data_IF_012248873622
#
_entry.id   IF_012248873622
#
_cell.length_a   1.000
_cell.length_b   1.000
_cell.length_c   1.000
_cell.angle_alpha   90.00
_cell.angle_beta   90.00
_cell.angle_gamma   90.00
#
_symmetry.space_group_name_H-M   'P 1'
#
loop_
_entity.id
_entity.type
_entity.pdbx_description
1 polymer ?
#
# COMPACT_ATOMS: atom_id res chain seq x y z
N UNK A 1 3.92 -11.17 -15.76
CA UNK A 1 2.73 -11.15 -15.14
C UNK A 1 2.56 -11.48 -13.50
N UNK A 2 4.24 -11.94 -12.75
CA UNK A 2 4.03 -11.96 -11.66
C UNK A 2 3.90 -10.87 -10.47
N UNK A 3 4.58 -10.00 -10.61
CA UNK A 3 4.37 -8.72 -9.81
C UNK A 3 3.21 -7.94 -9.19
N UNK A 4 2.20 -8.35 -9.93
CA UNK A 4 0.71 -7.47 -9.87
C UNK A 4 0.41 -8.45 -8.71
N UNK A 5 0.55 -9.43 -9.25
CA UNK A 5 0.68 -10.73 -7.49
C UNK A 5 1.37 -10.14 -6.22
N UNK A 6 2.56 -9.29 -5.98
CA UNK A 6 3.08 -8.95 -5.14
C UNK A 6 2.32 -7.42 -4.36
N UNK A 7 1.73 -6.78 -5.42
CA UNK A 7 1.51 -5.41 -4.85
C UNK A 7 0.03 -5.60 -5.04
N UNK A 8 -0.79 -6.32 -5.51
CA UNK A 8 -2.25 -6.68 -5.53
C UNK A 8 -3.25 -6.67 -4.38
N UNK A 9 -2.33 -7.23 -3.44
CA UNK A 9 -2.65 -7.33 -2.27
C UNK A 9 -2.50 -7.45 -0.80
N UNK A 10 -0.78 -7.03 -1.06
CA UNK A 10 0.13 -7.29 0.26
C UNK A 10 0.34 -9.03 0.20
N UNK A 11 1.18 -9.41 -0.89
CA UNK A 11 1.44 -10.62 -0.23
C UNK A 11 3.28 -10.28 0.12
N UNK A 12 3.70 -10.22 1.02
CA UNK A 12 4.52 -10.07 1.56
C UNK A 12 4.87 -11.27 2.23
N UNK A 13 4.89 -12.86 1.54
CA UNK A 13 5.77 -14.14 1.98
C UNK A 13 7.60 -13.78 2.25
N UNK A 14 7.79 -13.59 3.21
CA UNK A 14 9.04 -14.08 3.11
C UNK A 14 9.20 -15.71 3.75
N UNK A 15 9.88 -16.53 2.55
CA UNK A 15 10.08 -17.74 2.81
C UNK A 15 10.45 -18.34 4.23
N UNK A 16 10.25 -18.80 5.20
CA UNK A 16 11.09 -19.69 6.12
C UNK A 16 9.80 -20.82 6.53
N UNK A 17 10.88 -21.93 6.69
CA UNK A 17 10.03 -23.80 6.50
C UNK A 17 9.40 -24.19 7.61
N UNK A 18 8.79 -25.13 7.98
CA UNK A 18 8.11 -25.46 9.16
C UNK A 18 6.21 -25.33 9.32
N UNK A 19 5.33 -26.62 9.16
CA UNK A 19 4.95 -27.35 9.58
C UNK A 19 3.76 -27.96 8.97
N UNK A 20 4.57 -29.32 8.36
CA UNK A 20 3.14 -29.86 7.79
C UNK A 20 2.16 -30.54 9.03
N UNK A 21 0.71 -30.37 8.80
CA UNK A 21 0.12 -31.28 9.65
C UNK A 21 -0.99 -31.85 9.13
N UNK A 22 -0.46 -32.67 9.05
CA UNK A 22 -1.66 -34.46 8.54
C UNK A 22 -3.01 -33.87 8.74
N UNK A 23 -3.78 -34.29 7.83
CA UNK A 23 -5.00 -34.85 7.73
C UNK A 23 -5.67 -35.84 8.99
N UNK A 24 -6.77 -35.79 9.62
CA UNK A 24 -7.94 -36.38 9.97
C UNK A 24 -9.37 -36.54 9.55
N UNK A 25 -9.91 -37.59 9.56
CA UNK A 25 -11.21 -37.46 8.66
C UNK A 25 -12.36 -37.29 9.14
N UNK A 26 -13.75 -36.88 8.70
CA UNK A 26 -14.77 -36.56 8.68
C UNK A 26 -15.90 -37.82 9.13
N UNK A 27 -16.61 -37.36 9.87
CA UNK A 27 -17.93 -38.41 10.19
C UNK A 27 -18.92 -37.54 10.30
N UNK A 28 -20.07 -37.61 10.02
CA UNK A 28 -21.21 -37.22 9.17
C UNK A 28 -22.71 -37.41 10.52
N UNK A 29 -23.39 -36.42 10.88
CA UNK A 29 -24.76 -36.42 11.05
C UNK A 29 -25.34 -35.29 10.91
N UNK A 30 -26.14 -35.00 10.30
CA UNK A 30 -27.53 -34.30 9.41
C UNK A 30 -28.07 -33.43 10.99
N UNK A 31 -28.14 -31.99 11.54
CA UNK A 31 -29.67 -31.65 11.51
C UNK A 31 -29.98 -30.19 11.28
N UNK A 32 -30.32 -29.68 10.66
CA UNK A 32 -31.54 -28.15 10.63
C UNK A 32 -30.73 -27.36 11.12
N UNK A 33 -30.93 -25.83 10.14
CA UNK A 33 -30.80 -24.98 9.29
C UNK A 33 -30.69 -23.90 10.85
N UNK A 34 -29.13 -23.23 10.78
CA UNK A 34 -29.06 -22.21 11.01
C UNK A 34 -27.68 -21.52 10.87
N UNK A 35 -28.46 -20.32 10.51
CA UNK A 35 -28.15 -19.10 9.60
C UNK A 35 -26.52 -19.36 9.43
N UNK A 36 -26.39 -19.43 7.77
CA UNK A 36 -25.04 -19.43 7.40
C UNK A 36 -24.64 -17.93 7.72
N UNK A 37 -23.42 -17.63 8.47
CA UNK A 37 -23.38 -16.51 8.66
C UNK A 37 -22.73 -15.58 7.61
N UNK A 38 -23.46 -14.59 7.27
CA UNK A 38 -23.31 -13.39 6.01
C UNK A 38 -21.90 -13.88 5.26
N UNK A 39 -21.00 -14.25 6.54
CA UNK A 39 -19.69 -14.05 6.38
C UNK A 39 -18.87 -15.42 5.99
N UNK A 40 -19.80 -16.28 6.25
CA UNK A 40 -18.84 -17.89 6.58
C UNK A 40 -18.36 -18.15 7.98
N UNK A 41 -18.38 -17.33 8.84
CA UNK A 41 -17.72 -17.53 9.73
C UNK A 41 -16.47 -16.18 10.23
N UNK A 42 -15.67 -16.47 11.19
CA UNK A 42 -14.52 -15.01 11.61
C UNK A 42 -14.16 -15.04 10.23
N UNK A 43 -13.10 -15.99 9.55
CA UNK A 43 -12.22 -15.67 8.16
C UNK A 43 -12.67 -15.20 7.15
N UNK A 44 -14.30 -15.46 7.00
CA UNK A 44 -14.74 -14.70 5.80
C UNK A 44 -15.17 -13.18 6.57
N UNK A 45 -15.60 -12.99 7.66
CA UNK A 45 -15.77 -11.82 7.80
C UNK A 45 -14.56 -10.50 7.76
N UNK A 46 -13.68 -11.37 8.27
CA UNK A 46 -12.05 -10.73 8.18
C UNK A 46 -11.54 -10.28 6.54
N UNK A 47 -11.82 -11.44 5.60
CA UNK A 47 -12.00 -11.43 4.26
C UNK A 47 -12.17 -10.13 3.85
N UNK A 48 -13.60 -9.63 4.19
CA UNK A 48 -14.60 -8.93 3.74
C UNK A 48 -14.35 -7.98 4.37
N UNK A 49 -14.12 -7.35 5.63
CA UNK A 49 -13.20 -6.02 5.79
C UNK A 49 -11.99 -5.96 5.31
N UNK A 50 -11.52 -6.70 4.97
CA UNK A 50 -10.34 -6.46 4.21
C UNK A 50 -10.57 -5.76 2.73
N UNK A 51 -11.69 -6.70 2.33
CA UNK A 51 -11.95 -6.18 0.67
C UNK A 51 -12.35 -4.81 0.77
N UNK A 52 -12.91 -4.06 1.93
CA UNK A 52 -13.91 -3.19 2.33
C UNK A 52 -12.42 -1.96 2.41
N UNK A 53 -11.52 -2.59 3.10
CA UNK A 53 -10.19 -1.57 3.28
C UNK A 53 -9.61 -1.05 2.13
N UNK A 54 -9.25 -2.38 1.09
CA UNK A 54 -8.56 -2.25 0.15
C UNK A 54 -9.87 -0.94 -0.98
N UNK A 55 -10.87 -1.54 -1.48
CA UNK A 55 -11.20 -0.92 -1.57
C UNK A 55 -11.94 0.85 -1.57
N UNK A 56 -11.67 0.80 -0.12
CA UNK A 56 -11.77 2.65 0.27
C UNK A 56 -10.42 2.72 0.04
N UNK A 57 -9.22 2.53 0.00
CA UNK A 57 -7.86 2.90 -0.32
C UNK A 57 -7.76 2.94 -1.83
N UNK A 58 -8.36 2.28 -2.74
CA UNK A 58 -8.24 2.21 -3.95
C UNK A 58 -9.24 3.93 -4.89
N UNK A 59 -10.44 3.94 -3.45
CA UNK A 59 -11.39 5.18 -4.03
C UNK A 59 -10.65 6.20 -3.64
N UNK A 60 -9.67 6.43 -2.65
CA UNK A 60 -8.94 7.54 -1.49
C UNK A 60 -8.14 7.81 -2.53
N UNK A 61 -7.33 6.90 -3.24
CA UNK A 61 -5.98 7.24 -4.22
C UNK A 61 -6.69 7.55 -5.72
N UNK A 62 -7.36 7.25 -6.01
CA UNK A 62 -8.28 7.05 -7.39
C UNK A 62 -9.04 8.54 -7.58
N UNK A 63 -9.34 9.23 -6.27
CA UNK A 63 -9.44 10.64 -6.27
C UNK A 63 -8.73 11.45 -6.33
N UNK A 64 -7.24 11.47 -6.50
CA UNK A 64 -6.31 12.16 -6.31
C UNK A 64 -6.25 12.65 -8.24
N UNK A 65 -6.46 14.12 -8.14
CA UNK A 65 -6.22 14.62 -9.50
C UNK A 65 -4.89 14.67 -9.90
N UNK A 66 -5.37 13.97 -11.35
CA UNK A 66 -4.09 14.25 -12.23
C UNK A 66 -3.67 15.35 -12.82
N UNK A 67 -2.49 16.22 -12.97
CA UNK A 67 -2.29 17.00 -13.06
C UNK A 67 -0.88 17.29 -13.98
N UNK A 68 -0.70 18.64 -14.31
CA UNK A 68 0.68 18.18 -15.89
C UNK A 68 2.23 18.31 -15.01
N UNK A 69 2.43 18.16 -13.18
CA UNK A 69 3.29 17.87 -12.78
C UNK A 69 3.00 16.00 -12.15
N UNK A 70 3.82 15.29 -12.39
CA UNK A 70 3.81 13.86 -12.51
C UNK A 70 4.01 13.66 -11.07
N UNK A 71 5.32 14.55 -10.52
CA UNK A 71 6.10 14.27 -9.33
C UNK A 71 5.06 14.83 -8.16
N UNK A 72 4.52 16.15 -8.44
CA UNK A 72 3.32 16.59 -7.20
C UNK A 72 2.39 15.45 -7.27
N UNK A 73 1.76 15.06 -8.33
CA UNK A 73 0.73 14.14 -8.41
C UNK A 73 1.25 12.90 -7.32
N UNK A 74 2.98 12.02 -7.31
CA UNK A 74 3.58 11.11 -6.51
C UNK A 74 3.11 11.55 -5.18
N UNK A 75 3.19 12.55 -4.94
CA UNK A 75 3.36 12.81 -3.76
C UNK A 75 2.25 13.58 -2.86
N UNK A 76 1.21 13.83 -4.03
CA UNK A 76 -0.47 13.39 -3.72
C UNK A 76 -1.21 12.71 -3.45
N UNK A 77 -0.74 11.89 -3.77
CA UNK A 77 -0.88 10.12 -3.72
C UNK A 77 -0.24 9.53 -2.19
N UNK A 78 0.47 9.84 -1.92
CA UNK A 78 1.35 9.81 -0.72
C UNK A 78 0.50 10.11 0.33
N UNK A 79 0.14 11.69 0.25
CA UNK A 79 -0.72 12.21 1.31
C UNK A 79 -1.88 11.81 1.75
N UNK A 80 -2.49 11.24 0.45
CA UNK A 80 -3.94 10.48 0.29
C UNK A 80 -4.13 9.36 1.14
N UNK A 81 -3.00 8.32 0.85
CA UNK A 81 -2.57 7.19 1.46
C UNK A 81 -2.76 7.71 3.18
N UNK A 82 -1.75 8.68 3.17
CA UNK A 82 -1.49 9.02 4.88
C UNK A 82 -3.40 8.94 5.08
N UNK A 83 -3.43 10.33 4.78
CA UNK A 83 -5.11 10.63 5.37
C UNK A 83 -6.03 9.53 5.62
N UNK A 84 -6.04 8.81 4.68
CA UNK A 84 -7.14 7.67 4.45
C UNK A 84 -6.35 6.77 5.78
N UNK A 85 -4.82 6.50 5.78
CA UNK A 85 -4.54 5.62 7.18
C UNK A 85 -5.46 6.36 8.26
N UNK A 86 -5.13 7.45 8.92
CA UNK A 86 -5.57 8.45 10.09
C UNK A 86 -6.95 8.52 9.73
N UNK A 87 -7.80 8.59 8.77
CA UNK A 87 -9.11 8.68 8.66
C UNK A 87 -10.60 6.94 9.04
N UNK A 88 -9.02 5.97 8.97
CA UNK A 88 -9.54 4.47 8.72
C UNK A 88 -8.53 3.39 9.54
N UNK A 89 -7.71 4.35 10.55
CA UNK A 89 -7.26 3.73 11.60
C UNK A 89 -7.25 1.67 11.73
N UNK A 90 -8.76 1.40 11.95
CA UNK A 90 -8.91 0.53 12.11
C UNK A 90 -8.77 -0.86 10.99
N UNK A 91 -9.27 -0.41 9.75
CA UNK A 91 -9.46 -0.46 8.45
C UNK A 91 -7.77 -0.48 8.29
N UNK A 92 -6.85 0.29 8.64
CA UNK A 92 -5.27 0.29 8.70
C UNK A 92 -4.95 -1.14 8.82
N UNK A 93 -5.43 -0.83 10.08
CA UNK A 93 -4.72 -2.23 11.18
C UNK A 93 -5.53 -3.49 10.83
N UNK A 94 -6.56 -3.71 9.98
CA UNK A 94 -7.07 -5.16 9.66
C UNK A 94 -5.59 -5.60 8.13
N UNK A 95 -5.35 -4.59 7.50
CA UNK A 95 -4.64 -4.80 5.64
C UNK A 95 -3.02 -5.18 6.76
N UNK A 96 -2.63 -4.51 7.52
CA UNK A 96 -1.24 -4.45 8.09
C UNK A 96 -0.82 -4.55 9.14
N UNK A 97 -2.11 -4.95 10.35
CA UNK A 97 -1.55 -4.93 11.69
C UNK A 97 -1.42 -6.45 12.34
N UNK A 98 -0.72 -7.17 11.46
CA UNK A 98 -0.34 -8.54 11.86
C UNK A 98 0.06 -9.29 11.01
N UNK A 99 0.70 -10.73 11.59
CA UNK A 99 1.16 -11.79 10.63
C UNK A 99 0.19 -12.65 10.24
N UNK A 100 -0.29 -12.10 8.98
CA UNK A 100 -1.51 -13.08 8.70
C UNK A 100 -0.88 -13.74 7.45
N UNK A 101 -1.01 -15.26 7.86
CA UNK A 101 -0.84 -16.13 6.83
C UNK A 101 -1.78 -15.90 5.73
N UNK A 102 -1.07 -15.53 4.31
CA UNK A 102 -1.60 -15.17 3.42
C UNK A 102 -1.76 -16.58 2.12
N UNK A 103 -3.09 -17.09 2.31
CA UNK A 103 -3.19 -17.57 0.98
C UNK A 103 -3.29 -16.82 -0.46
N UNK A 104 -2.58 -17.06 -1.75
CA UNK A 104 -2.71 -17.00 -2.66
C UNK A 104 -3.90 -16.91 -3.35
N UNK A 105 -5.08 -16.72 -3.29
CA UNK A 105 -6.31 -17.26 -3.89
C UNK A 105 -7.48 -16.35 -4.33
N UNK A 106 -7.62 -15.20 -3.86
CA UNK A 106 -8.38 -13.84 -4.11
C UNK A 106 -8.08 -13.20 -5.37
N UNK A 107 -9.15 -13.52 -6.04
CA UNK A 107 -8.52 -12.60 -7.56
C UNK A 107 -9.04 -11.01 -6.63
N UNK A 108 -8.02 -10.08 -6.91
CA UNK A 108 -8.11 -8.43 -6.36
C UNK A 108 -9.16 -8.38 -7.58
N UNK A 109 -10.43 -8.03 -6.75
CA UNK A 109 -10.99 -7.06 -8.17
C UNK A 109 -10.85 -6.20 -8.83
N UNK A 110 -11.55 -5.41 -9.41
CA UNK A 110 -11.19 -4.26 -10.39
C UNK A 110 -10.09 -2.75 -9.79
N UNK A 111 -10.44 -3.23 -8.39
CA UNK A 111 -9.76 -1.97 -7.36
C UNK A 111 -8.44 -2.68 -6.83
N UNK A 112 -7.36 -2.08 -8.22
CA UNK A 112 -6.27 -2.11 -7.61
C UNK A 112 -5.47 -1.00 -7.00
N UNK A 113 -5.57 -0.80 -5.88
CA UNK A 113 -5.39 -0.10 -4.86
C UNK A 113 -3.47 0.99 -5.63
N UNK A 114 -2.83 0.01 -6.12
CA UNK A 114 -1.37 0.04 -6.62
C UNK A 114 -1.59 1.00 -8.29
N UNK A 115 -2.74 0.90 -8.92
CA UNK A 115 -2.52 1.21 -10.24
C UNK A 115 -2.31 2.39 -10.25
N UNK A 116 -3.12 4.02 -9.29
CA UNK A 116 -2.84 5.26 -9.04
C UNK A 116 -1.29 5.03 -9.18
N UNK A 117 -0.27 5.14 -8.22
CA UNK A 117 0.70 5.00 -8.26
C UNK A 117 1.54 4.57 -9.62
N UNK A 118 1.29 3.72 -10.09
CA UNK A 118 1.98 3.03 -11.35
C UNK A 118 1.70 4.03 -12.44
N UNK A 119 0.60 3.88 -12.23
CA UNK A 119 0.29 5.43 -13.40
C UNK A 119 1.17 6.63 -13.40
N UNK A 120 0.74 7.15 -12.22
CA UNK A 120 1.88 8.11 -12.08
C UNK A 120 3.32 8.00 -12.07
N UNK A 121 3.86 7.05 -11.65
CA UNK A 121 5.62 7.12 -12.15
C UNK A 121 5.46 6.47 -13.54
N UNK A 122 4.96 6.06 -14.43
CA UNK A 122 5.05 5.36 -15.74
C UNK A 122 4.99 7.19 -16.53
N UNK A 123 4.29 8.31 -16.23
CA UNK A 123 3.98 9.40 -16.82
C UNK A 123 5.01 10.46 -16.46
N UNK A 124 5.82 10.13 -14.54
CA UNK A 124 6.60 10.68 -14.60
C UNK A 124 8.02 10.05 -15.40
N UNK A 125 8.05 9.06 -15.13
CA UNK A 125 9.33 8.59 -16.84
C UNK A 125 9.24 8.67 -17.60
N UNK A 126 7.35 8.86 -18.90
CA UNK A 126 8.01 9.36 -20.00
C UNK A 126 8.04 11.03 -20.53
N UNK A 127 7.96 11.96 -19.04
CA UNK A 127 8.44 13.07 -19.21
C UNK A 127 9.89 13.04 -18.54
N UNK A 128 10.70 12.24 -18.78
CA UNK A 128 12.26 11.97 -18.19
C UNK A 128 12.45 12.40 -16.89
N UNK A 129 11.51 12.61 -16.30
CA UNK A 129 11.50 13.26 -14.67
C UNK A 129 12.30 11.95 -13.34
N UNK A 130 12.15 10.32 -13.99
CA UNK A 130 12.28 9.77 -13.31
C UNK A 130 13.17 8.82 -14.13
N UNK A 131 13.90 8.34 -13.53
CA UNK A 131 15.23 7.09 -13.97
C UNK A 131 14.99 5.48 -13.22
N UNK A 132 14.80 4.11 -13.76
CA UNK A 132 14.48 3.21 -13.11
C UNK A 132 13.28 2.37 -13.94
N UNK A 133 12.90 1.39 -13.16
CA UNK A 133 12.25 0.58 -13.72
C UNK A 133 10.82 0.81 -12.33
N UNK A 134 9.40 0.72 -13.31
CA UNK A 134 8.64 1.29 -12.22
C UNK A 134 8.51 0.17 -10.70
N UNK A 135 8.52 -0.83 -10.90
CA UNK A 135 8.76 -1.92 -9.78
C UNK A 135 9.08 -1.69 -8.57
N UNK A 136 10.89 -1.10 -8.67
CA UNK A 136 11.36 -0.59 -7.54
C UNK A 136 11.30 1.18 -7.27
N UNK A 137 10.78 1.95 -8.37
CA UNK A 137 9.94 2.85 -7.86
C UNK A 137 8.92 2.88 -6.83
N UNK A 138 7.80 2.18 -7.06
CA UNK A 138 6.40 1.90 -6.34
C UNK A 138 7.21 1.16 -5.24
N UNK A 139 7.78 0.13 -5.22
CA UNK A 139 8.14 -0.35 -4.10
C UNK A 139 8.85 0.32 -2.76
N UNK A 140 9.80 1.43 -3.04
CA UNK A 140 10.61 2.54 -2.49
C UNK A 140 9.71 3.17 -2.16
N UNK A 141 8.60 3.63 -2.48
CA UNK A 141 7.47 4.73 -2.06
C UNK A 141 6.66 4.15 -1.54
N UNK A 142 6.41 3.27 -1.80
CA UNK A 142 5.51 2.04 -0.62
C UNK A 142 6.04 1.66 0.61
N UNK A 143 7.17 1.54 0.91
CA UNK A 143 8.06 1.36 1.69
C UNK A 143 8.11 2.45 2.66
N UNK A 144 8.46 3.51 2.04
CA UNK A 144 8.62 4.95 2.78
C UNK A 144 7.43 5.30 3.22
N UNK A 145 6.33 5.66 2.62
CA UNK A 145 4.86 5.59 2.85
C UNK A 145 4.55 4.81 4.27
N UNK A 146 4.57 3.40 3.79
CA UNK A 146 4.02 2.68 5.08
C UNK A 146 4.73 2.57 6.52
N UNK A 147 5.93 2.81 6.51
CA UNK A 147 6.64 2.42 7.34
C UNK A 147 6.08 4.37 8.38
N UNK A 148 6.32 5.09 7.36
CA UNK A 148 5.60 6.53 8.28
C UNK A 148 4.46 6.54 9.08
N UNK A 149 3.10 6.60 7.92
CA UNK A 149 2.42 5.62 8.33
C UNK A 149 1.78 4.94 9.76
N UNK A 150 2.82 3.75 9.72
CA UNK A 150 2.56 2.71 10.52
C UNK A 150 2.83 3.40 11.92
N UNK A 151 4.62 3.84 11.65
CA UNK A 151 4.72 4.38 13.12
C UNK A 151 3.76 5.90 13.90
N UNK A 152 3.49 6.33 12.49
CA UNK A 152 2.51 7.67 13.45
C UNK A 152 0.79 6.98 13.81
N UNK A 153 0.51 5.49 13.25
CA UNK A 153 -0.95 5.61 13.59
C UNK A 153 -0.25 4.68 14.96
N UNK A 154 0.53 3.95 15.60
CA UNK A 154 1.05 3.61 15.75
C UNK A 154 1.48 4.64 17.45
N UNK A 155 1.45 6.19 17.32
CA UNK A 155 1.39 6.64 18.35
C UNK A 155 3.05 6.93 18.53
N UNK A 156 3.94 6.12 17.86
CA UNK A 156 5.45 6.71 17.99
C UNK A 156 6.36 8.18 17.59
N UNK A 157 5.34 8.96 16.79
CA UNK A 157 5.54 10.18 16.59
C UNK A 157 4.71 10.98 16.74
N UNK A 158 5.09 12.31 17.17
CA UNK A 158 3.94 13.90 17.80
C UNK A 158 3.57 14.06 15.95
N UNK A 159 2.57 14.85 16.41
CA UNK A 159 2.07 15.30 15.31
C UNK A 159 2.88 16.00 14.40
N UNK A 160 3.96 16.91 14.98
CA UNK A 160 4.88 17.90 14.24
C UNK A 160 5.69 17.14 13.59
N UNK A 161 6.25 16.25 14.62
CA UNK A 161 7.42 14.88 14.17
C UNK A 161 6.97 14.40 12.84
N UNK A 162 5.95 13.88 12.82
CA UNK A 162 5.16 12.74 11.74
C UNK A 162 4.64 13.70 9.97
N UNK A 163 4.55 15.21 10.43
CA UNK A 163 4.49 15.61 9.62
C UNK A 163 5.72 16.12 8.58
N UNK A 164 6.93 16.59 9.63
CA UNK A 164 7.95 16.79 9.00
C UNK A 164 8.44 15.68 8.59
N UNK A 165 9.10 14.21 8.99
CA UNK A 165 9.17 13.08 8.56
C UNK A 165 8.24 12.76 7.87
N UNK A 166 7.02 12.54 7.30
CA UNK A 166 6.57 12.40 6.10
C UNK A 166 6.80 13.40 4.75
N UNK A 167 7.20 14.63 4.86
CA UNK A 167 7.31 15.67 4.35
C UNK A 167 8.44 15.46 3.36
N UNK A 168 9.81 15.39 4.49
CA UNK A 168 11.00 15.41 4.39
C UNK A 168 11.45 13.50 3.49
N UNK A 169 10.68 12.78 4.13
CA UNK A 169 11.19 11.22 3.58
C UNK A 169 10.92 11.19 2.16
N UNK A 170 9.35 11.80 1.71
CA UNK A 170 8.90 11.47 0.82
C UNK A 170 9.59 12.35 -0.31
N UNK A 171 9.72 13.64 0.10
CA UNK A 171 10.51 14.46 -0.89
C UNK A 171 12.02 13.82 -0.83
N UNK A 172 12.60 13.02 -0.20
CA UNK A 172 14.42 12.22 -0.36
C UNK A 172 13.82 11.42 -1.38
N UNK A 173 12.68 10.72 -1.18
CA UNK A 173 12.31 9.12 -1.97
C UNK A 173 12.58 9.46 -3.63
N UNK A 174 11.56 10.36 -3.73
CA UNK A 174 10.96 11.11 -4.64
C UNK A 174 12.45 11.33 -5.68
N UNK A 175 13.04 12.49 -4.84
CA UNK A 175 14.22 13.16 -5.82
C UNK A 175 15.13 11.74 -5.61
N UNK A 176 15.60 10.90 -4.65
CA UNK A 176 16.70 9.79 -5.12
C UNK A 176 16.48 9.23 -6.63
N UNK A 177 15.00 9.25 -7.35
CA UNK A 177 14.55 8.58 -8.09
C UNK A 177 14.60 9.65 -9.73
N UNK A 178 14.79 10.58 -9.52
CA UNK A 178 15.01 11.78 -10.26
C UNK A 178 16.00 11.69 -11.39
N UNK A 179 15.75 11.48 -12.71
CA UNK A 179 16.95 11.82 -13.40
C UNK A 179 17.69 12.45 -13.41
N UNK A 180 19.40 12.15 -13.63
CA UNK A 180 20.27 12.63 -13.52
C UNK A 180 20.57 14.37 -13.29
N UNK A 181 19.74 15.14 -14.52
CA UNK A 181 19.55 16.36 -14.92
C UNK A 181 18.28 16.92 -14.10
N UNK A 182 17.80 16.05 -13.62
CA UNK A 182 16.50 16.81 -12.65
C UNK A 182 17.24 17.43 -11.09
N UNK A 183 17.53 16.13 -10.83
CA UNK A 183 18.18 15.94 -9.58
C UNK A 183 19.59 16.93 -9.51
N UNK A 184 20.13 17.40 -10.62
CA UNK A 184 21.10 18.43 -10.35
C UNK A 184 19.92 19.93 -10.15
N UNK A 185 19.14 19.87 -11.38
CA UNK A 185 18.57 21.40 -11.32
C UNK A 185 17.90 21.51 -9.47
N UNK A 186 16.90 20.64 -8.96
CA UNK A 186 17.33 20.42 -7.64
C UNK A 186 18.14 20.80 -6.58
N UNK A 187 19.18 20.31 -6.91
CA UNK A 187 20.42 21.10 -6.05
C UNK A 187 20.88 22.13 -5.67
N UNK A 188 20.49 22.70 -7.43
CA UNK A 188 20.78 24.69 -7.77
C UNK A 188 19.97 25.38 -6.58
N UNK A 189 18.70 25.28 -6.43
CA UNK A 189 17.61 26.15 -6.15
C UNK A 189 17.63 25.53 -4.74
N UNK A 190 17.96 25.26 -4.30
CA UNK A 190 18.24 25.24 -2.45
C UNK A 190 19.34 25.99 -2.06
N UNK A 191 18.30 26.82 -1.70
CA UNK A 191 19.51 28.32 -0.88
C UNK A 191 20.46 26.88 0.09
N UNK A 192 21.99 27.87 -0.47
CA UNK A 192 22.78 27.17 -0.04
C UNK A 192 23.07 27.47 1.47
N UNK A 193 23.86 26.45 2.30
CA UNK A 193 24.33 26.15 3.84
C UNK A 193 24.12 27.50 4.57
#
# INVERSE_FOLDING_TARGET
>A
MRWRTALNAFDITFDDRLSATRQQPRTPWLHRSIDRPLFGGKDGLIRAVRDRAVAGLFQSLSAVQTSADPLADLYALAAAYRHWGRDHTHLYTVLFGGVQSFEPGGQVGEADPVRPLVEAIDRARAASLLDGEPTPIALSIWATLHGLVALELAGALDTAMADTAFRSAIHATLRGWTTPSVFRALRRTEPGP
#
